data_IF_100204432768
#
_entry.id   IF_100204432768
#
_cell.length_a   1.000
_cell.length_b   1.000
_cell.length_c   1.000
_cell.angle_alpha   90.00
_cell.angle_beta   90.00
_cell.angle_gamma   90.00
#
_symmetry.space_group_name_H-M   'P 1'
#
loop_
_entity.id
_entity.type
_entity.pdbx_description
1 polymer ?
#
# COMPACT_ATOMS: atom_id res chain seq x y z
N UNK A 1 -19.13 -4.51 -16.74
CA UNK A 1 -18.16 -4.85 -17.97
C UNK A 1 -16.48 -5.14 -16.73
N UNK A 2 -16.63 -6.59 -16.34
CA UNK A 2 -15.02 -6.73 -15.79
C UNK A 2 -14.03 -6.10 -15.78
N UNK A 3 -13.58 -5.26 -15.64
CA UNK A 3 -12.30 -4.96 -15.64
C UNK A 3 -11.31 -5.61 -15.05
N UNK A 4 -10.37 -6.65 -16.34
CA UNK A 4 -9.64 -7.25 -15.79
C UNK A 4 -8.32 -6.99 -15.16
N UNK A 5 -8.26 -7.16 -13.70
CA UNK A 5 -7.18 -6.65 -12.97
C UNK A 5 -5.91 -7.49 -13.53
N UNK A 6 -4.86 -6.99 -13.61
CA UNK A 6 -3.65 -7.24 -13.62
C UNK A 6 -2.71 -6.92 -12.65
N UNK A 7 -2.31 -7.80 -12.10
CA UNK A 7 -1.47 -7.88 -11.16
C UNK A 7 0.31 -8.33 -11.77
N UNK A 8 1.16 -8.03 -10.55
CA UNK A 8 2.83 -8.21 -10.94
C UNK A 8 2.49 -9.68 -11.25
N UNK A 9 1.96 -10.98 -11.36
CA UNK A 9 2.64 -12.27 -11.77
C UNK A 9 1.80 -12.28 -13.07
N UNK A 10 1.03 -11.62 -13.05
CA UNK A 10 0.51 -11.79 -14.20
C UNK A 10 0.72 -10.72 -15.38
N UNK A 11 1.64 -9.39 -14.70
CA UNK A 11 2.87 -8.99 -16.12
C UNK A 11 4.51 -9.78 -15.88
N UNK A 12 4.50 -10.64 -14.81
CA UNK A 12 5.85 -10.81 -15.31
C UNK A 12 5.88 -12.22 -16.20
N UNK A 13 4.45 -12.80 -16.20
CA UNK A 13 3.97 -14.11 -16.94
C UNK A 13 4.00 -13.73 -18.43
N UNK A 14 3.69 -12.52 -18.56
CA UNK A 14 3.55 -11.80 -20.15
C UNK A 14 4.79 -11.56 -20.55
N UNK A 15 5.86 -11.23 -19.23
CA UNK A 15 7.08 -10.70 -20.34
C UNK A 15 7.83 -12.43 -20.68
N UNK A 16 7.95 -13.20 -19.61
CA UNK A 16 7.92 -14.58 -20.06
C UNK A 16 7.81 -15.40 -21.09
N UNK A 17 6.27 -14.92 -21.39
CA UNK A 17 6.05 -15.34 -22.42
C UNK A 17 5.83 -14.98 -24.12
N UNK A 18 6.24 -13.15 -23.99
CA UNK A 18 6.89 -12.46 -24.64
C UNK A 18 8.67 -12.07 -25.28
N UNK A 19 9.31 -12.53 -24.12
CA UNK A 19 10.54 -12.26 -24.51
C UNK A 19 11.33 -13.50 -24.38
N UNK A 20 10.55 -14.51 -24.11
CA UNK A 20 11.08 -15.94 -24.04
C UNK A 20 12.70 -16.23 -23.12
N UNK A 21 13.48 -17.05 -23.81
CA UNK A 21 14.83 -17.22 -22.94
C UNK A 21 16.03 -15.99 -23.11
N UNK A 22 15.72 -15.23 -24.20
CA UNK A 22 16.36 -13.75 -24.35
C UNK A 22 16.44 -12.84 -23.44
N UNK A 23 15.46 -12.99 -22.18
CA UNK A 23 15.48 -12.41 -21.29
C UNK A 23 16.29 -13.49 -19.50
N UNK A 24 16.49 -14.43 -20.05
CA UNK A 24 17.18 -15.30 -19.13
C UNK A 24 16.50 -15.33 -17.76
N UNK A 25 14.53 -15.36 -18.09
CA UNK A 25 13.40 -15.45 -16.72
C UNK A 25 12.73 -16.47 -17.10
N UNK A 26 13.30 -17.61 -16.37
CA UNK A 26 12.22 -19.11 -15.93
C UNK A 26 11.71 -18.66 -14.90
N UNK A 27 10.61 -19.76 -14.81
CA UNK A 27 9.50 -19.69 -13.89
C UNK A 27 9.75 -20.08 -12.28
N UNK A 28 11.55 -20.52 -12.23
CA UNK A 28 11.85 -21.08 -11.22
C UNK A 28 12.75 -19.36 -10.57
N UNK A 29 13.17 -18.83 -11.94
CA UNK A 29 13.58 -17.48 -11.30
C UNK A 29 12.62 -16.65 -10.80
N UNK A 30 11.49 -16.38 -11.84
CA UNK A 30 10.72 -15.34 -11.40
C UNK A 30 9.80 -16.03 -9.97
N UNK A 31 9.40 -17.66 -9.42
CA UNK A 31 9.16 -17.86 -8.35
C UNK A 31 10.00 -16.92 -7.15
N UNK A 32 11.41 -17.14 -7.33
CA UNK A 32 12.76 -16.72 -6.53
C UNK A 32 12.44 -15.28 -6.15
N UNK A 33 11.72 -14.68 -7.44
CA UNK A 33 11.92 -12.57 -6.99
C UNK A 33 10.59 -12.44 -6.50
N UNK A 34 9.54 -12.97 -6.80
CA UNK A 34 8.04 -12.68 -6.40
C UNK A 34 8.26 -13.20 -4.58
N UNK A 35 8.73 -13.95 -4.66
CA UNK A 35 9.08 -14.59 -2.87
C UNK A 35 9.84 -13.38 -2.32
N UNK A 36 11.17 -12.91 -2.76
CA UNK A 36 12.24 -11.95 -2.34
C UNK A 36 11.20 -10.87 -2.09
N UNK A 37 10.62 -10.21 -3.14
CA UNK A 37 9.54 -9.18 -3.37
C UNK A 37 8.91 -9.06 -2.47
N UNK A 38 8.10 -10.32 -2.22
CA UNK A 38 6.93 -9.89 -1.06
C UNK A 38 7.63 -9.76 -0.09
N UNK A 39 8.91 -10.71 0.41
CA UNK A 39 9.34 -10.74 1.84
C UNK A 39 9.95 -9.28 2.21
N UNK A 40 10.31 -8.56 0.91
CA UNK A 40 11.46 -7.17 1.14
C UNK A 40 10.26 -6.20 1.90
N UNK A 41 8.43 -6.56 1.61
CA UNK A 41 7.87 -5.56 1.52
C UNK A 41 6.80 -5.55 3.04
N UNK A 42 6.66 -6.75 3.47
CA UNK A 42 5.98 -7.45 4.47
C UNK A 42 6.30 -6.99 5.85
N UNK A 43 7.78 -6.77 6.07
CA UNK A 43 8.39 -6.59 7.64
C UNK A 43 8.05 -4.57 7.48
N UNK A 44 8.52 -4.53 6.48
CA UNK A 44 9.06 -2.86 6.33
C UNK A 44 7.44 -2.44 6.50
N UNK A 45 6.23 -2.82 5.87
CA UNK A 45 5.14 -2.51 5.73
C UNK A 45 4.52 -2.70 7.07
N UNK A 46 4.41 -3.56 7.98
CA UNK A 46 4.13 -4.44 8.99
C UNK A 46 4.60 -3.12 10.44
N UNK A 47 5.72 -2.96 9.82
CA UNK A 47 6.57 -2.26 11.00
C UNK A 47 5.98 -0.50 11.00
N UNK A 48 5.53 -0.15 9.88
CA UNK A 48 4.95 0.82 9.60
C UNK A 48 3.69 1.36 9.65
N UNK A 49 2.92 0.02 9.93
CA UNK A 49 1.18 0.49 9.78
C UNK A 49 1.28 0.08 11.76
N UNK A 50 2.34 -0.28 11.95
CA UNK A 50 2.62 -0.74 13.96
C UNK A 50 2.89 0.68 14.60
N UNK A 51 3.51 0.82 13.70
CA UNK A 51 4.10 2.50 14.23
C UNK A 51 2.91 3.90 13.99
N UNK A 52 2.48 3.56 12.85
CA UNK A 52 1.09 4.67 12.90
C UNK A 52 -0.07 4.84 13.79
N UNK A 53 0.05 3.14 14.09
CA UNK A 53 -1.00 2.89 15.54
C UNK A 53 -0.78 3.23 16.42
N UNK A 54 0.57 3.15 16.65
CA UNK A 54 0.99 3.39 18.18
C UNK A 54 0.99 4.96 18.46
N UNK A 55 1.82 5.79 17.34
CA UNK A 55 1.70 7.13 17.60
C UNK A 55 0.62 7.76 17.50
N UNK A 56 -0.71 7.46 16.97
CA UNK A 56 -2.23 8.00 17.11
C UNK A 56 -2.25 7.42 18.60
N UNK A 57 -2.28 6.20 18.97
CA UNK A 57 -2.95 6.19 19.95
C UNK A 57 -2.05 6.98 21.35
N UNK A 58 -0.74 7.25 21.54
CA UNK A 58 0.03 8.28 22.01
C UNK A 58 -0.35 9.22 21.95
N UNK A 59 -1.50 9.87 21.18
CA UNK A 59 -1.49 11.14 20.77
C UNK A 59 -2.96 11.47 19.96
N UNK A 60 -3.80 11.26 21.28
CA UNK A 60 -5.73 11.52 20.99
C UNK A 60 -5.70 12.49 20.32
N UNK A 61 -4.96 13.53 20.13
CA UNK A 61 -5.77 14.81 19.58
C UNK A 61 -5.67 14.37 17.86
N UNK A 62 -4.23 13.98 17.75
CA UNK A 62 -4.24 13.61 16.29
C UNK A 62 -4.69 12.31 15.88
N UNK A 63 -5.64 10.88 16.55
CA UNK A 63 -6.10 10.27 16.32
C UNK A 63 -7.81 10.82 15.79
N UNK A 64 -8.30 11.66 16.74
CA UNK A 64 -9.46 12.24 16.70
C UNK A 64 -9.43 13.02 15.40
N UNK A 65 -8.46 13.83 15.40
CA UNK A 65 -8.00 14.58 14.17
C UNK A 65 -8.52 14.12 12.38
N UNK A 66 -7.39 12.65 12.38
CA UNK A 66 -7.38 12.00 11.04
C UNK A 66 -8.87 10.87 11.15
N UNK A 67 -9.48 10.74 12.43
CA UNK A 67 -11.00 9.82 12.56
C UNK A 67 -11.84 11.29 11.84
N UNK A 68 -12.13 12.73 12.36
CA UNK A 68 -12.54 13.23 11.75
C UNK A 68 -12.43 13.56 10.18
N UNK A 69 -11.66 13.95 10.06
CA UNK A 69 -11.41 13.42 8.22
C UNK A 69 -12.09 12.59 7.43
N UNK A 70 -11.55 11.34 8.09
CA UNK A 70 -12.45 10.15 7.62
C UNK A 70 -13.70 10.22 7.76
N UNK A 71 -14.40 9.89 8.97
CA UNK A 71 -15.97 10.21 9.23
C UNK A 71 -16.77 10.92 7.87
N UNK A 72 -15.98 12.27 7.61
CA UNK A 72 -16.90 13.61 7.60
C UNK A 72 -16.71 13.24 5.93
N UNK A 73 -15.78 12.62 5.28
CA UNK A 73 -15.77 12.06 3.81
C UNK A 73 -16.27 10.74 3.20
N UNK A 74 -17.14 9.67 4.21
CA UNK A 74 -18.30 8.90 4.42
C UNK A 74 -19.29 9.41 4.63
N UNK A 75 -19.33 10.47 5.35
CA UNK A 75 -21.12 11.30 5.58
C UNK A 75 -20.79 11.85 4.00
N UNK A 76 -20.26 12.58 3.72
CA UNK A 76 -20.58 13.65 2.37
C UNK A 76 -20.18 12.85 1.31
N UNK A 77 -19.90 11.59 1.09
CA UNK A 77 -20.28 10.35 -0.03
C UNK A 77 -18.81 10.38 -0.66
N UNK A 78 -17.80 11.08 -0.47
CA UNK A 78 -16.55 11.51 -0.80
C UNK A 78 -16.12 9.77 -0.81
N UNK A 79 -15.61 9.44 -0.09
CA UNK A 79 -16.06 7.52 0.42
C UNK A 79 -17.10 6.64 0.25
N UNK A 80 -17.19 5.80 -0.13
CA UNK A 80 -18.26 4.27 -0.05
C UNK A 80 -17.22 3.28 0.19
N UNK A 81 -17.97 2.14 0.47
CA UNK A 81 -17.54 0.77 1.09
C UNK A 81 -17.65 -0.22 -0.51
N UNK A 82 -16.47 -0.52 -1.53
CA UNK A 82 -15.23 -0.69 -0.49
C UNK A 82 -14.32 0.91 -1.23
N UNK A 83 -13.24 1.22 -0.50
CA UNK A 83 -12.58 2.77 0.13
C UNK A 83 -11.92 2.09 -1.56
N UNK A 84 -12.22 3.70 -2.34
CA UNK A 84 -11.30 3.46 -3.60
C UNK A 84 -10.10 4.26 -3.40
N UNK A 85 -8.90 3.59 -3.81
CA UNK A 85 -7.19 4.53 -3.69
C UNK A 85 -7.36 5.81 -4.10
N UNK A 86 -7.48 6.21 -5.33
CA UNK A 86 -7.77 7.24 -5.67
C UNK A 86 -8.12 8.62 -5.41
N UNK A 87 -9.19 8.22 -3.74
CA UNK A 87 -10.15 8.85 -2.92
C UNK A 87 -9.10 9.44 -1.78
N UNK A 88 -8.66 8.35 -0.92
CA UNK A 88 -8.25 8.13 0.15
C UNK A 88 -6.76 8.71 0.03
N UNK A 89 -5.99 8.39 -1.51
CA UNK A 89 -4.54 9.29 -1.29
C UNK A 89 -4.60 10.65 -1.24
N UNK A 90 -6.09 11.43 -1.41
CA UNK A 90 -6.17 12.70 -1.52
C UNK A 90 -6.40 13.69 0.15
N UNK A 91 -5.95 12.32 1.07
CA UNK A 91 -7.08 13.11 2.39
C UNK A 91 -5.10 14.14 3.58
N UNK A 92 -5.28 15.00 2.53
CA UNK A 92 -4.02 16.07 3.28
C UNK A 92 -3.92 15.51 5.05
N UNK A 93 -4.74 15.46 5.80
CA UNK A 93 -4.20 14.67 6.88
C UNK A 93 -3.91 13.98 7.37
N UNK A 94 -4.30 12.45 7.16
CA UNK A 94 -4.64 11.05 6.50
C UNK A 94 -2.65 10.92 5.85
N UNK A 95 -2.71 12.12 5.25
CA UNK A 95 -1.10 12.00 4.45
C UNK A 95 0.02 12.84 5.24
N UNK A 96 -0.55 13.36 6.06
CA UNK A 96 0.61 14.17 6.97
C UNK A 96 0.91 13.08 8.03
N UNK A 97 -0.19 12.44 8.60
CA UNK A 97 0.53 11.67 9.52
C UNK A 97 1.10 10.38 9.07
N UNK A 98 0.68 10.13 7.99
CA UNK A 98 1.90 8.66 7.06
C UNK A 98 3.07 8.83 7.00
N UNK A 99 3.31 10.60 6.19
CA UNK A 99 4.69 11.06 6.13
C UNK A 99 5.30 11.08 7.72
N UNK A 100 4.74 12.18 8.88
CA UNK A 100 5.39 12.18 10.27
C UNK A 100 5.46 10.74 10.68
N UNK A 101 5.07 9.74 10.52
CA UNK A 101 5.69 8.67 11.07
C UNK A 101 6.48 7.92 10.41
N UNK A 102 6.89 7.97 8.69
CA UNK A 102 8.03 7.50 8.48
C UNK A 102 8.90 8.94 8.58
N UNK A 103 8.97 10.40 9.09
CA UNK A 103 10.20 10.99 9.29
C UNK A 103 10.37 10.70 11.06
N UNK A 104 9.35 10.42 11.25
CA UNK A 104 10.20 10.22 12.41
C UNK A 104 11.05 8.63 13.40
N UNK A 105 10.84 7.75 12.12
CA UNK A 105 10.84 6.14 12.08
C UNK A 105 11.60 6.18 10.58
N UNK A 106 12.55 6.85 10.44
CA UNK A 106 13.22 6.60 8.85
C UNK A 106 13.83 5.17 8.80
N UNK A 107 13.88 4.48 8.50
CA UNK A 107 14.39 3.50 7.71
C UNK A 107 14.43 2.47 9.07
N UNK A 108 12.99 1.48 8.37
CA UNK A 108 12.98 -0.38 8.84
C UNK A 108 13.82 -0.89 7.67
#
# INVERSE_FOLDING_TARGET
MSVKRVDLLSQFMTIVHQRGESASYTPKKLRTEMVAGTFAGVDSTAATIRTIFYSLMNSPRSMKKVQAEIDAAFANGTLSHPVQYNKVIKFPYLQAVIKEVARMFPAW
#
